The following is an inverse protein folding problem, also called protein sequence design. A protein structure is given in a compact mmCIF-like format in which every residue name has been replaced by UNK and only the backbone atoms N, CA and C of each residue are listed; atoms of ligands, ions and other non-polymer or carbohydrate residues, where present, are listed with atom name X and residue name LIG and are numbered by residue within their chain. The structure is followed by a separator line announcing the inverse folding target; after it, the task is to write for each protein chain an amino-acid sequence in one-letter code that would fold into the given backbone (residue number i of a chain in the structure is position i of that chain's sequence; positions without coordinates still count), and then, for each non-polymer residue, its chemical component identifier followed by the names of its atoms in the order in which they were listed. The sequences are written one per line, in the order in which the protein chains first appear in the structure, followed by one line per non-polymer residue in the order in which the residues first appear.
data_IF_457588690224
#
_entry.id   IF_457588690224
#
_cell.length_a   1.000
_cell.length_b   1.000
_cell.length_c   1.000
_cell.angle_alpha   90.00
_cell.angle_beta   90.00
_cell.angle_gamma   90.00
#
_symmetry.space_group_name_H-M   'P 1'
#
loop_
_entity.id
_entity.type
_entity.pdbx_description
1 polymer ?
#
# COMPACT_ATOMS: atom_id res chain seq x y z
N UNK A 1 -31.06 -28.87 -6.85
CA UNK A 1 -30.21 -28.53 -5.60
C UNK A 1 -29.28 -27.20 -5.71
N UNK A 2 -28.85 -26.70 -4.66
CA UNK A 2 -28.31 -25.37 -4.75
C UNK A 2 -26.92 -25.70 -4.38
N UNK A 3 -25.48 -25.07 -5.33
CA UNK A 3 -24.44 -24.90 -4.63
C UNK A 3 -24.29 -23.36 -3.67
N UNK A 4 -23.32 -24.16 -3.15
CA UNK A 4 -22.64 -22.81 -2.05
C UNK A 4 -20.98 -22.57 -2.39
N UNK A 5 -20.62 -21.41 -2.65
CA UNK A 5 -19.42 -21.16 -2.52
C UNK A 5 -19.22 -20.83 -1.48
N UNK A 6 -17.32 -20.79 -1.40
CA UNK A 6 -16.51 -20.62 0.07
C UNK A 6 -16.99 -19.33 0.71
N UNK A 7 -18.04 -18.55 0.25
CA UNK A 7 -18.29 -16.74 1.30
C UNK A 7 -19.79 -16.90 1.58
N UNK A 8 -20.30 -18.12 0.81
CA UNK A 8 -21.84 -17.99 1.47
C UNK A 8 -22.91 -18.09 0.44
N UNK A 9 -22.37 -17.63 -0.76
CA UNK A 9 -23.13 -17.19 -2.17
C UNK A 9 -23.83 -18.26 -2.67
N UNK A 10 -24.74 -18.13 -2.70
CA UNK A 10 -25.68 -19.44 -3.53
C UNK A 10 -25.95 -19.36 -4.66
N UNK A 11 -26.12 -19.81 -5.36
CA UNK A 11 -25.92 -20.69 -6.70
C UNK A 11 -26.65 -21.32 -7.34
N UNK A 12 -27.30 -21.56 -8.73
CA UNK A 12 -28.30 -22.64 -9.14
C UNK A 12 -27.54 -23.97 -10.18
N UNK A 13 -25.97 -23.26 -10.41
CA UNK A 13 -25.52 -24.27 -11.36
C UNK A 13 -24.15 -23.96 -10.34
N UNK A 14 -23.07 -25.60 -10.59
CA UNK A 14 -22.46 -25.76 -10.04
C UNK A 14 -21.22 -24.45 -11.03
N UNK A 15 -20.95 -24.66 -12.41
CA UNK A 15 -20.21 -23.93 -12.93
C UNK A 15 -20.89 -22.05 -12.48
N UNK A 16 -21.40 -21.91 -12.20
CA UNK A 16 -21.43 -20.56 -11.93
C UNK A 16 -20.71 -20.47 -10.67
N UNK A 17 -21.30 -21.02 -9.82
CA UNK A 17 -20.41 -21.28 -8.43
C UNK A 17 -18.73 -21.41 -8.74
N UNK A 18 -18.24 -22.25 -9.75
CA UNK A 18 -16.69 -21.74 -9.71
C UNK A 18 -16.24 -20.66 -10.31
N UNK A 19 -17.34 -20.40 -11.50
CA UNK A 19 -16.71 -19.03 -11.58
C UNK A 19 -16.85 -17.82 -11.04
N UNK A 20 -17.39 -18.00 -9.96
CA UNK A 20 -17.60 -17.08 -9.18
C UNK A 20 -16.27 -16.75 -8.06
N UNK A 21 -15.92 -18.54 -7.92
CA UNK A 21 -14.36 -18.37 -6.74
C UNK A 21 -13.26 -18.38 -7.74
N UNK A 22 -13.86 -19.09 -8.58
CA UNK A 22 -12.17 -18.39 -9.47
C UNK A 22 -12.02 -16.33 -9.68
N UNK A 23 -12.89 -16.28 -10.47
CA UNK A 23 -13.03 -14.35 -10.25
C UNK A 23 -12.96 -13.47 -8.79
N UNK A 24 -13.59 -14.27 -8.13
CA UNK A 24 -13.67 -13.67 -6.41
C UNK A 24 -11.84 -14.27 -6.06
N UNK A 25 -11.01 -15.12 -6.29
CA UNK A 25 -10.05 -15.50 -6.11
C UNK A 25 -8.83 -14.45 -6.75
N UNK A 26 -9.18 -14.08 -8.01
CA UNK A 26 -8.14 -13.34 -9.13
C UNK A 26 -8.66 -12.01 -8.42
N UNK A 27 -9.80 -11.54 -7.91
CA UNK A 27 -9.77 -9.89 -7.71
C UNK A 27 -9.18 -10.10 -6.14
N UNK A 28 -9.13 -10.82 -5.19
CA UNK A 28 -8.51 -10.92 -3.89
C UNK A 28 -6.71 -10.79 -3.81
N UNK A 29 -6.08 -11.62 -4.71
CA UNK A 29 -5.51 -11.46 -5.48
C UNK A 29 -4.84 -9.96 -5.90
N UNK A 30 -5.65 -9.51 -6.77
CA UNK A 30 -5.39 -8.44 -7.23
C UNK A 30 -5.21 -6.93 -6.48
N UNK A 31 -5.58 -6.92 -5.51
CA UNK A 31 -6.14 -6.04 -4.60
C UNK A 31 -4.90 -6.34 -3.41
N UNK A 32 -4.50 -7.66 -3.10
CA UNK A 32 -3.21 -7.91 -2.12
C UNK A 32 -1.58 -7.62 -2.61
N UNK A 33 -2.04 -7.56 -4.15
CA UNK A 33 -0.77 -7.22 -5.16
C UNK A 33 -0.42 -5.57 -5.20
N UNK A 34 -1.63 -4.73 -5.11
CA UNK A 34 -2.34 -3.49 -5.11
C UNK A 34 -2.11 -2.67 -3.77
N UNK A 35 -1.73 -3.68 -2.85
CA UNK A 35 -1.56 -3.02 -1.22
C UNK A 35 0.03 -3.36 -1.20
N UNK A 36 0.51 -4.04 -1.38
CA UNK A 36 1.73 -4.66 -1.32
C UNK A 36 2.50 -3.55 -2.35
N UNK A 37 2.23 -3.16 -3.54
CA UNK A 37 3.14 -2.14 -4.23
C UNK A 37 2.55 -0.47 -3.56
N UNK A 38 1.35 -0.44 -2.97
CA UNK A 38 1.12 0.31 -2.09
C UNK A 38 1.74 0.64 -1.11
N UNK A 39 2.49 -0.14 -0.06
CA UNK A 39 3.36 -0.46 1.08
C UNK A 39 4.86 -0.24 0.31
N UNK A 40 5.28 -0.66 -0.19
CA UNK A 40 6.29 -0.88 -1.14
C UNK A 40 6.89 0.83 -1.41
N UNK A 41 5.88 1.24 -2.12
CA UNK A 41 6.04 2.98 -2.78
C UNK A 41 6.13 4.52 -1.60
N UNK A 42 5.42 3.74 -0.70
CA UNK A 42 5.45 4.53 1.14
C UNK A 42 6.59 4.36 1.66
N UNK A 43 7.34 3.01 1.26
CA UNK A 43 8.49 2.91 2.56
C UNK A 43 9.76 3.58 1.69
N UNK A 44 9.39 3.22 -0.12
CA UNK A 44 10.26 4.57 -0.80
C UNK A 44 10.31 5.93 -0.45
N UNK A 45 9.19 6.29 -0.09
CA UNK A 45 8.58 7.74 -0.08
C UNK A 45 9.55 8.29 1.13
N UNK A 46 9.62 7.50 2.47
CA UNK A 46 9.84 7.51 3.59
C UNK A 46 11.28 7.24 3.32
N UNK A 47 12.02 6.37 2.80
CA UNK A 47 13.89 6.45 2.90
C UNK A 47 14.18 7.87 1.87
N UNK A 48 13.68 8.39 0.77
CA UNK A 48 13.92 9.65 0.16
C UNK A 48 13.83 10.63 0.96
N UNK A 49 12.48 10.21 1.85
CA UNK A 49 12.48 12.02 2.88
C UNK A 49 13.74 11.63 3.92
N UNK A 50 13.73 10.64 4.47
CA UNK A 50 14.56 10.86 5.46
C UNK A 50 16.37 11.18 4.86
N UNK A 51 16.67 10.52 3.82
CA UNK A 51 17.86 10.81 3.06
C UNK A 51 17.82 12.44 2.49
N UNK A 52 17.08 13.11 2.19
CA UNK A 52 16.22 14.49 2.34
C UNK A 52 17.03 15.38 3.24
N UNK A 53 16.92 15.02 4.63
CA UNK A 53 16.70 15.07 5.88
C UNK A 53 18.28 15.23 6.67
N UNK A 54 18.76 14.36 5.77
CA UNK A 54 20.30 14.39 6.26
C UNK A 54 20.96 15.55 5.63
N UNK A 55 20.47 15.21 4.20
CA UNK A 55 21.21 15.97 3.45
C UNK A 55 21.05 17.76 3.80
N UNK A 56 19.50 17.77 4.59
CA UNK A 56 19.52 19.32 5.04
C UNK A 56 20.52 19.65 5.96
N UNK A 57 20.43 18.47 7.43
CA UNK A 57 20.97 18.87 8.33
C UNK A 57 22.73 18.93 7.98
N UNK A 58 23.23 18.06 6.97
CA UNK A 58 24.50 18.50 7.00
C UNK A 58 24.83 19.86 6.18
N UNK A 59 23.97 20.23 5.48
CA UNK A 59 23.98 21.60 4.84
C UNK A 59 23.65 22.79 6.13
N UNK A 60 22.90 22.65 6.72
CA UNK A 60 22.64 23.42 8.04
C UNK A 60 23.89 23.57 9.22
N UNK A 61 24.55 22.45 9.18
CA UNK A 61 26.05 22.43 10.05
C UNK A 61 26.58 22.76 9.11
N UNK A 62 26.98 22.88 7.85
CA UNK A 62 27.82 23.00 7.18
C UNK A 62 27.95 24.42 6.99
N UNK A 63 26.98 25.03 6.78
CA UNK A 63 26.98 26.73 6.79
C UNK A 63 26.31 27.64 7.69
N UNK A 64 26.13 26.57 9.03
CA UNK A 64 25.25 27.55 10.66
C UNK A 64 24.39 28.01 10.63
N UNK A 65 23.48 27.58 9.60
CA UNK A 65 22.25 28.13 9.04
C UNK A 65 21.14 27.15 9.62
N UNK A 66 19.72 27.64 9.24
CA UNK A 66 18.42 26.95 9.89
C UNK A 66 17.51 27.09 8.34
N UNK A 67 17.41 26.39 8.16
CA UNK A 67 17.04 26.32 6.46
C UNK A 67 15.29 25.26 6.78
N UNK A 68 15.21 24.35 7.89
CA UNK A 68 13.92 23.60 8.36
C UNK A 68 13.46 24.30 9.74
N UNK A 69 13.41 25.61 10.07
CA UNK A 69 12.95 26.09 11.13
C UNK A 69 11.44 25.95 10.59
N UNK A 70 10.66 24.81 11.04
CA UNK A 70 8.81 24.50 10.69
C UNK A 70 7.87 24.29 9.90
N UNK A 71 8.61 23.21 8.70
CA UNK A 71 7.65 22.79 7.52
C UNK A 71 7.19 21.27 8.49
N UNK A 72 7.86 20.37 9.00
CA UNK A 72 7.66 19.21 8.88
C UNK A 72 7.71 18.49 10.81
N UNK A 73 7.48 19.16 11.75
CA UNK A 73 7.52 18.42 13.43
C UNK A 73 5.87 18.28 13.04
N UNK A 74 4.96 18.10 11.97
CA UNK A 74 3.88 17.14 12.16
C UNK A 74 3.61 16.04 11.49
N UNK A 75 4.96 15.30 10.61
CA UNK A 75 4.70 14.16 9.78
C UNK A 75 5.39 13.29 10.51
N UNK A 76 4.64 12.91 11.62
CA UNK A 76 4.65 11.58 12.28
C UNK A 76 4.13 11.46 13.69
#
# INVERSE_FOLDING_TARGET
MKFVSDNGIYFDTEQECRDFERKYKEEVARKEELEKIKKERFECICKLYRDLMKEICSYENDYKCEVFSGVFSGFF
#
